data_IF_954986019867
#
_entry.id   IF_954986019867
#
_cell.length_a   1.000
_cell.length_b   1.000
_cell.length_c   1.000
_cell.angle_alpha   90.00
_cell.angle_beta   90.00
_cell.angle_gamma   90.00
#
_symmetry.space_group_name_H-M   'P 1'
#
loop_
_entity.id
_entity.type
_entity.pdbx_description
1 polymer ?
#
# COMPACT_ATOMS: atom_id res chain seq x y z
N UNK A 1 10.05 -20.56 6.26
CA UNK A 1 9.16 -20.65 4.83
C UNK A 1 9.15 -21.14 4.13
N UNK A 2 7.64 -21.80 3.35
CA UNK A 2 7.82 -23.18 2.67
C UNK A 2 7.82 -22.64 1.47
N UNK A 3 8.49 -24.11 0.37
CA UNK A 3 8.78 -23.86 -0.79
C UNK A 3 7.56 -23.54 -1.58
N UNK A 4 6.74 -23.92 -1.16
CA UNK A 4 5.10 -23.92 -1.76
C UNK A 4 4.45 -22.39 -2.04
N UNK A 5 4.61 -21.76 -0.96
CA UNK A 5 4.15 -20.13 -0.24
C UNK A 5 5.51 -18.86 -1.39
N UNK A 6 6.64 -19.55 -1.36
CA UNK A 6 7.76 -18.77 -2.07
C UNK A 6 7.07 -19.05 -3.47
N UNK A 7 6.97 -19.75 -4.25
CA UNK A 7 6.94 -20.28 -5.46
C UNK A 7 5.43 -19.65 -5.93
N UNK A 8 4.34 -19.40 -5.03
CA UNK A 8 2.82 -18.99 -5.22
C UNK A 8 3.49 -17.27 -4.72
N UNK A 9 3.96 -16.60 -4.25
CA UNK A 9 4.44 -15.44 -4.20
C UNK A 9 5.02 -14.67 -5.27
N UNK A 10 5.86 -15.92 -6.06
CA UNK A 10 6.49 -15.57 -7.54
C UNK A 10 5.65 -15.39 -8.39
N UNK A 11 5.08 -15.90 -8.63
CA UNK A 11 4.14 -16.03 -9.45
C UNK A 11 3.15 -14.99 -9.37
N UNK A 12 2.64 -14.44 -8.17
CA UNK A 12 1.81 -13.19 -7.82
C UNK A 12 2.92 -12.22 -8.21
N UNK A 13 3.88 -12.08 -8.08
CA UNK A 13 4.53 -11.28 -8.82
C UNK A 13 4.98 -10.68 -10.20
N UNK A 14 5.34 -11.99 -10.61
CA UNK A 14 4.78 -11.64 -12.43
C UNK A 14 3.75 -11.44 -12.70
N UNK A 15 2.42 -12.17 -12.32
CA UNK A 15 1.22 -11.22 -12.71
C UNK A 15 0.92 -9.72 -11.94
N UNK A 16 1.41 -9.29 -11.06
CA UNK A 16 1.64 -8.04 -10.73
C UNK A 16 1.79 -7.13 -12.28
N UNK A 17 2.91 -7.28 -12.59
CA UNK A 17 3.77 -6.97 -14.08
C UNK A 17 2.84 -6.91 -15.00
N UNK A 18 2.22 -8.17 -15.70
CA UNK A 18 1.48 -7.97 -16.83
C UNK A 18 0.03 -7.61 -16.49
N UNK A 19 -0.20 -7.15 -15.23
CA UNK A 19 -1.86 -6.51 -14.93
C UNK A 19 -1.04 -5.05 -14.71
N UNK A 20 -0.17 -4.32 -14.30
CA UNK A 20 -0.12 -2.78 -13.99
C UNK A 20 0.21 -2.39 -15.56
N UNK A 21 1.32 -3.46 -16.24
CA UNK A 21 1.45 -2.85 -17.33
C UNK A 21 0.19 -3.19 -18.51
N UNK A 22 -0.84 -3.70 -18.33
CA UNK A 22 -2.28 -2.80 -19.07
C UNK A 22 -2.88 -1.78 -18.83
N UNK A 23 -2.56 -1.71 -16.95
CA UNK A 23 -3.96 -0.93 -16.68
C UNK A 23 -2.84 0.94 -16.75
N UNK A 24 -1.44 0.84 -16.77
CA UNK A 24 -0.86 2.41 -16.80
C UNK A 24 -1.08 2.95 -17.58
N UNK A 25 -1.54 2.76 -19.17
CA UNK A 25 -1.49 3.19 -20.11
C UNK A 25 -2.79 4.19 -20.17
N UNK A 26 -3.91 3.59 -19.38
CA UNK A 26 -5.39 4.39 -19.62
C UNK A 26 -5.52 5.33 -17.56
N UNK A 27 -4.05 5.45 -17.13
CA UNK A 27 -4.21 6.09 -16.12
C UNK A 27 -3.76 7.62 -17.02
N UNK A 28 -4.12 8.63 -16.32
CA UNK A 28 -3.60 9.86 -16.88
C UNK A 28 -2.88 10.03 -15.93
N UNK A 29 -1.48 11.16 -16.29
CA UNK A 29 -0.47 11.80 -15.31
C UNK A 29 -0.70 12.16 -13.80
N UNK A 30 -2.21 12.14 -13.48
CA UNK A 30 -2.26 12.79 -11.52
C UNK A 30 -2.00 11.90 -11.32
N UNK A 31 -1.97 12.36 -9.87
CA UNK A 31 -1.54 11.50 -8.55
C UNK A 31 -2.51 10.18 -8.56
N UNK A 32 -1.93 9.26 -8.62
CA UNK A 32 -3.04 7.87 -8.00
C UNK A 32 -2.65 7.00 -6.45
N UNK A 33 -3.45 6.42 -5.70
CA UNK A 33 -3.47 5.78 -5.12
C UNK A 33 -3.68 4.23 -5.14
N UNK A 34 -2.72 2.73 -4.96
CA UNK A 34 -2.48 1.63 -5.42
C UNK A 34 -3.05 1.11 -3.84
N UNK A 35 -4.18 0.62 -3.80
CA UNK A 35 -4.30 -0.16 -2.56
C UNK A 35 -4.23 -1.71 -3.06
N UNK A 36 -3.11 -2.34 -2.52
CA UNK A 36 -2.74 -3.85 -2.22
C UNK A 36 -3.71 -4.74 -1.39
N UNK A 37 -4.52 -5.47 -2.15
CA UNK A 37 -5.50 -6.20 -1.31
C UNK A 37 -4.27 -7.44 -1.29
N UNK A 38 -3.83 -7.58 -0.19
CA UNK A 38 -3.45 -8.99 0.24
C UNK A 38 -3.52 -10.16 0.51
N UNK A 39 -3.64 -11.61 0.23
CA UNK A 39 -3.95 -12.62 0.72
C UNK A 39 -3.01 -12.90 2.39
N UNK A 40 -3.57 -13.11 3.83
CA UNK A 40 -2.80 -13.30 4.56
C UNK A 40 -2.43 -14.80 4.39
N UNK A 41 -2.76 -15.64 3.23
CA UNK A 41 -2.31 -16.74 3.33
C UNK A 41 -0.60 -17.09 2.48
N UNK A 42 -0.11 -15.59 2.21
CA UNK A 42 0.80 -15.41 1.24
C UNK A 42 1.81 -14.91 1.79
N UNK A 43 1.52 -13.70 3.59
CA UNK A 43 2.45 -13.55 4.15
C UNK A 43 3.20 -14.12 5.37
N UNK A 44 4.83 -13.78 5.71
CA UNK A 44 5.30 -14.51 6.17
C UNK A 44 4.81 -13.74 7.72
N UNK A 45 4.19 -14.71 9.18
CA UNK A 45 3.76 -13.94 10.42
C UNK A 45 4.48 -14.24 11.03
N UNK A 46 6.02 -14.01 10.78
CA UNK A 46 7.26 -13.95 11.37
C UNK A 46 8.04 -12.42 10.93
N UNK A 47 7.33 -12.21 9.45
CA UNK A 47 8.00 -10.84 9.04
C UNK A 47 6.84 -10.45 8.26
N UNK A 48 5.81 -9.49 8.85
CA UNK A 48 4.69 -9.53 7.61
C UNK A 48 5.07 -8.21 6.98
N UNK A 49 5.88 -7.15 7.16
CA UNK A 49 6.39 -5.98 6.64
C UNK A 49 7.40 -6.49 5.11
N UNK A 50 8.42 -7.37 5.93
CA UNK A 50 8.94 -8.32 4.56
C UNK A 50 9.17 -9.10 4.27
N UNK A 51 8.06 -9.74 4.34
CA UNK A 51 6.85 -10.69 3.03
C UNK A 51 6.32 -9.64 2.53
N UNK A 52 5.95 -8.31 2.37
CA UNK A 52 4.47 -7.10 1.65
C UNK A 52 5.80 -6.50 0.93
N UNK A 53 6.96 -6.36 0.83
CA UNK A 53 7.82 -5.65 0.23
C UNK A 53 8.12 -6.03 -1.22
N UNK A 54 8.52 -6.92 -1.51
CA UNK A 54 8.49 -7.66 -2.87
C UNK A 54 7.48 -7.15 -4.23
N UNK A 55 6.31 -7.32 -3.06
CA UNK A 55 5.25 -7.22 -3.82
C UNK A 55 5.12 -5.26 -4.50
N UNK A 56 5.40 -4.66 -3.44
CA UNK A 56 5.35 -3.45 -3.65
C UNK A 56 6.54 -2.85 -4.77
N UNK A 57 7.94 -3.45 -4.32
CA UNK A 57 8.74 -3.54 -4.86
C UNK A 57 8.58 -3.28 -7.03
N UNK A 58 7.77 -4.40 -6.89
CA UNK A 58 7.09 -4.86 -8.03
C UNK A 58 6.11 -3.72 -8.72
N UNK A 59 5.13 -3.69 -7.86
CA UNK A 59 4.19 -1.86 -8.82
C UNK A 59 5.40 -1.08 -8.94
N UNK A 60 6.23 -0.73 -7.91
CA UNK A 60 7.08 0.16 -7.86
C UNK A 60 8.26 0.58 -9.10
N UNK A 61 8.48 -0.46 -9.39
CA UNK A 61 9.22 -1.07 -11.25
C UNK A 61 8.79 -1.00 -11.84
N UNK A 62 7.31 -1.33 -12.16
CA UNK A 62 6.31 -1.20 -12.96
C UNK A 62 5.93 -0.23 -13.49
N UNK A 63 5.53 0.60 -12.28
CA UNK A 63 5.56 2.85 -12.47
C UNK A 63 6.41 3.20 -13.02
N UNK A 64 7.63 2.78 -12.82
CA UNK A 64 9.30 3.51 -12.87
C UNK A 64 9.81 2.76 -14.81
N UNK A 65 9.27 1.56 -15.17
CA UNK A 65 9.78 1.31 -16.43
C UNK A 65 8.42 2.03 -17.60
N UNK A 66 7.55 2.40 -16.90
CA UNK A 66 5.75 2.87 -17.76
C UNK A 66 6.61 4.61 -18.13
N UNK A 67 7.54 5.52 -16.99
CA UNK A 67 7.71 6.48 -17.13
C UNK A 67 8.66 6.88 -16.03
N UNK A 68 9.87 6.97 -16.25
CA UNK A 68 11.11 6.95 -15.49
C UNK A 68 10.72 8.46 -14.55
N UNK A 69 10.20 9.06 -14.81
CA UNK A 69 9.39 10.61 -14.12
C UNK A 69 8.65 10.36 -12.59
N UNK A 70 7.76 9.28 -12.39
CA UNK A 70 7.35 8.88 -12.15
C UNK A 70 7.62 8.70 -10.53
N UNK A 71 7.06 9.20 -9.58
CA UNK A 71 7.13 9.20 -8.23
C UNK A 71 6.44 8.24 -7.48
N UNK A 72 6.34 7.30 -7.06
CA UNK A 72 6.22 5.98 -6.06
C UNK A 72 6.83 5.95 -4.74
N UNK A 73 5.70 5.65 -3.74
CA UNK A 73 5.66 6.22 -2.43
C UNK A 73 5.29 5.71 -1.65
N UNK A 74 5.59 4.33 -0.92
CA UNK A 74 5.62 3.52 0.18
C UNK A 74 4.81 3.76 1.17
N UNK A 75 3.85 4.62 1.45
CA UNK A 75 3.04 4.77 2.23
C UNK A 75 2.58 4.05 3.44
N UNK A 76 1.86 3.00 3.68
CA UNK A 76 1.50 2.48 5.17
C UNK A 76 1.34 0.97 4.38
N UNK A 77 1.02 -0.09 5.86
CA UNK A 77 1.02 -1.17 5.74
C UNK A 77 0.05 -1.31 7.15
N UNK A 78 -1.01 -1.89 6.48
CA UNK A 78 -2.07 -2.53 7.62
C UNK A 78 -2.73 -3.96 7.64
N UNK A 79 -2.11 -4.71 8.60
CA UNK A 79 -2.17 -5.79 8.58
C UNK A 79 -3.14 -6.64 9.68
N UNK A 80 -4.35 -7.37 8.84
CA UNK A 80 -5.25 -7.33 10.12
C UNK A 80 -5.71 -8.94 10.45
N UNK A 81 -6.50 -9.21 11.27
CA UNK A 81 -6.57 -10.53 11.96
C UNK A 81 -7.80 -10.72 10.92
N UNK A 82 -7.54 -11.83 10.16
CA UNK A 82 -8.88 -12.61 8.83
C UNK A 82 -7.91 -13.11 7.84
N UNK A 83 -8.31 -12.45 6.74
CA UNK A 83 -7.93 -13.63 5.41
C UNK A 83 -7.22 -12.27 4.21
N UNK A 84 -7.00 -10.90 4.69
CA UNK A 84 -6.40 -10.13 3.99
C UNK A 84 -5.77 -9.16 5.02
N UNK A 85 -5.07 -8.30 4.10
CA UNK A 85 -4.01 -7.24 4.81
C UNK A 85 -3.35 -6.19 3.92
N UNK A 86 -3.46 -5.20 4.14
CA UNK A 86 -3.45 -4.20 2.80
C UNK A 86 -1.95 -3.44 3.12
N UNK A 87 -1.59 -2.95 1.73
CA UNK A 87 -0.46 -1.89 1.58
C UNK A 87 -0.70 -0.64 0.61
N UNK A 88 -0.17 0.80 0.78
CA UNK A 88 -0.60 1.97 0.22
C UNK A 88 0.95 2.01 -0.39
N UNK A 89 0.69 2.01 -2.11
CA UNK A 89 1.70 3.04 -2.65
C UNK A 89 1.15 3.90 -3.57
N UNK A 90 1.52 5.12 -3.25
CA UNK A 90 1.01 6.43 -4.17
C UNK A 90 1.79 6.81 -5.28
N UNK A 91 1.30 7.02 -6.58
CA UNK A 91 2.28 7.50 -7.64
C UNK A 91 1.74 9.39 -8.03
N UNK A 92 2.55 10.09 -8.11
CA UNK A 92 2.43 10.70 -8.89
C UNK A 92 1.93 11.66 -7.70
N UNK A 93 2.34 11.57 -6.74
CA UNK A 93 1.45 12.73 -5.39
C UNK A 93 3.33 13.26 -4.90
N UNK A 94 2.77 14.41 -6.03
CA UNK A 94 4.08 15.24 -5.72
C UNK A 94 4.30 15.98 -4.85
N UNK A 95 2.83 16.82 -4.44
CA UNK A 95 2.34 17.30 -3.41
C UNK A 95 2.55 16.82 -1.93
N UNK A 96 2.60 15.58 -1.61
CA UNK A 96 2.99 15.23 -0.69
C UNK A 96 3.90 15.56 0.15
N UNK A 97 3.15 16.17 1.38
CA UNK A 97 4.15 16.56 2.68
C UNK A 97 4.13 15.86 4.05
N UNK A 98 4.89 15.47 4.34
CA UNK A 98 4.60 14.24 5.74
C UNK A 98 5.14 14.54 6.33
N UNK A 99 5.56 16.06 6.68
CA UNK A 99 4.64 16.97 8.33
C UNK A 99 3.31 17.31 8.28
N UNK A 100 2.47 18.03 7.06
CA UNK A 100 1.23 17.84 7.11
C UNK A 100 0.15 16.67 6.77
N UNK A 101 0.92 15.61 6.44
CA UNK A 101 -0.55 14.41 5.80
C UNK A 101 -1.36 14.03 7.02
N UNK A 102 -1.08 14.27 8.08
CA UNK A 102 -2.06 14.42 9.39
C UNK A 102 -3.28 15.07 9.19
N UNK A 103 -3.04 16.16 8.68
CA UNK A 103 -4.22 17.05 8.55
C UNK A 103 -4.95 17.38 6.66
N UNK A 104 -4.37 16.44 6.18
CA UNK A 104 -4.52 16.31 4.51
C UNK A 104 -5.61 15.52 4.22
N UNK A 105 -6.75 16.79 3.27
CA UNK A 105 -8.02 15.93 2.77
C UNK A 105 -7.76 15.67 1.20
N UNK A 106 -6.74 16.14 0.79
CA UNK A 106 -6.75 15.37 -1.06
C UNK A 106 -7.32 14.09 -1.06
N UNK A 107 -8.34 14.24 -1.49
CA UNK A 107 -8.68 12.82 -2.57
C UNK A 107 -7.86 12.19 -3.49
N UNK A 108 -7.31 10.94 -3.26
CA UNK A 108 -6.38 10.75 -4.53
C UNK A 108 -7.17 9.48 -5.02
N UNK A 109 -7.14 9.61 -6.66
CA UNK A 109 -7.80 8.25 -7.03
C UNK A 109 -7.54 7.13 -6.48
N UNK A 110 -8.52 6.12 -5.74
CA UNK A 110 -7.73 4.84 -5.62
C UNK A 110 -7.96 3.92 -6.62
N UNK A 111 -7.19 3.12 -6.24
CA UNK A 111 -7.20 1.88 -7.48
C UNK A 111 -6.84 0.57 -6.47
N UNK A 112 -7.79 -0.36 -6.79
CA UNK A 112 -7.33 -1.71 -5.95
C UNK A 112 -6.93 -2.76 -6.47
N UNK A 113 -5.83 -2.75 -5.65
CA UNK A 113 -4.35 -4.05 -6.68
C UNK A 113 -4.79 -5.40 -5.65
N UNK A 114 -5.85 -6.01 -6.42
CA UNK A 114 -6.24 -7.13 -5.39
C UNK A 114 -5.30 -8.67 -6.05
N UNK A 115 -4.83 -8.70 -4.88
CA UNK A 115 -3.55 -9.99 -5.18
C UNK A 115 -4.28 -11.46 -5.02
N UNK A 116 -4.35 -12.13 -5.76
CA UNK A 116 -4.77 -13.98 -5.74
C UNK A 116 -3.87 -14.39 -6.22
N UNK A 117 -4.06 -16.00 -5.67
CA UNK A 117 -2.96 -17.43 -5.97
C UNK A 117 -3.23 -17.89 -7.76
N UNK A 118 -4.27 -17.20 -8.15
CA UNK A 118 -4.39 -17.63 -9.85
C UNK A 118 -3.68 -15.86 -10.53
N UNK A 119 -4.91 -15.05 -10.39
CA UNK A 119 -4.40 -13.93 -11.33
C UNK A 119 -5.25 -12.64 -10.32
N UNK A 120 -4.48 -11.50 -10.34
CA UNK A 120 -4.13 -10.08 -9.15
C UNK A 120 -5.37 -9.74 -10.30
N UNK A 121 -5.97 -8.83 -10.02
CA UNK A 121 -7.07 -7.87 -10.30
C UNK A 121 -6.40 -6.12 -10.09
N UNK A 122 -6.75 -4.84 -10.87
CA UNK A 122 -6.95 -3.96 -10.69
C UNK A 122 -7.81 -3.20 -11.06
N UNK A 123 -8.73 -2.26 -10.25
CA UNK A 123 -9.29 -1.78 -10.58
C UNK A 123 -10.18 -0.21 -9.60
N UNK A 124 -10.28 0.59 -10.13
CA UNK A 124 -10.87 1.86 -9.73
C UNK A 124 -11.93 1.51 -8.88
N UNK A 125 -11.54 2.33 -7.71
CA UNK A 125 -13.05 2.34 -6.60
C UNK A 125 -13.07 3.48 -5.54
N UNK A 126 -13.91 4.17 -6.66
CA UNK A 126 -13.90 5.69 -5.95
C UNK A 126 -14.52 5.86 -4.27
N UNK A 127 -15.53 4.87 -3.95
CA UNK A 127 -15.82 4.94 -2.67
C UNK A 127 -15.06 4.76 -1.36
N UNK A 128 -13.95 4.22 -2.09
CA UNK A 128 -12.49 4.09 -0.85
C UNK A 128 -12.15 5.41 -1.29
N UNK A 129 -11.95 6.07 -2.15
CA UNK A 129 -10.68 7.50 -1.90
C UNK A 129 -10.80 8.39 -0.90
N UNK A 130 -12.07 8.88 -0.20
CA UNK A 130 -12.42 9.36 1.08
C UNK A 130 -11.58 8.55 2.50
N UNK A 131 -12.16 7.27 2.44
CA UNK A 131 -12.00 6.26 3.56
C UNK A 131 -10.35 6.17 3.64
N UNK A 132 -9.89 5.80 2.71
CA UNK A 132 -8.27 5.77 2.53
C UNK A 132 -7.38 7.11 2.91
N UNK A 133 -7.74 8.42 2.41
CA UNK A 133 -7.24 9.32 3.13
C UNK A 133 -7.63 9.51 4.09
N UNK A 134 -8.86 9.52 4.95
CA UNK A 134 -8.77 9.20 6.57
C UNK A 134 -8.15 8.30 7.04
N UNK A 135 -8.18 7.27 6.69
CA UNK A 135 -7.31 6.14 7.06
C UNK A 135 -6.23 6.43 7.01
N UNK A 136 -5.16 6.73 6.27
CA UNK A 136 -3.28 7.57 6.48
C UNK A 136 -3.76 8.26 7.11
N UNK A 137 -4.10 9.61 7.05
CA UNK A 137 -4.41 10.75 8.12
C UNK A 137 -4.39 10.37 9.40
N UNK A 138 -4.94 9.27 9.69
CA UNK A 138 -4.93 8.79 11.48
C UNK A 138 -4.05 8.32 11.44
N UNK A 139 -3.49 7.38 10.63
CA UNK A 139 -1.92 7.00 11.08
C UNK A 139 -1.13 7.84 10.61
N UNK A 140 -0.77 9.14 10.17
CA UNK A 140 0.06 9.69 9.79
C UNK A 140 -0.16 10.04 11.68
N UNK A 141 -1.36 10.77 11.99
CA UNK A 141 -1.11 11.80 13.27
C UNK A 141 -0.82 10.74 14.17
N UNK A 142 -1.03 9.46 14.19
CA UNK A 142 -0.93 8.10 15.73
C UNK A 142 0.36 7.63 15.74
N UNK A 143 1.22 7.60 14.22
CA UNK A 143 2.47 7.32 14.27
C UNK A 143 3.32 8.38 14.49
N UNK A 144 3.35 9.53 14.67
CA UNK A 144 3.74 10.57 15.09
C UNK A 144 4.47 10.82 13.93
N UNK A 145 6.62 10.90 14.24
CA UNK A 145 7.22 11.02 13.22
C UNK A 145 8.02 9.72 12.57
N UNK A 146 7.22 8.68 12.71
CA UNK A 146 8.13 7.39 12.62
C UNK A 146 7.84 7.37 10.76
N UNK A 147 9.24 6.80 10.78
CA UNK A 147 9.16 6.55 9.08
C UNK A 147 8.49 5.86 8.16
N UNK A 148 8.14 5.79 6.41
CA UNK A 148 7.74 5.65 5.99
C UNK A 148 8.06 3.97 5.80
N UNK A 149 7.50 3.06 5.45
CA UNK A 149 5.63 2.76 5.57
C UNK A 149 5.35 3.04 7.20
N UNK A 150 4.05 3.65 7.11
CA UNK A 150 3.60 3.20 8.55
C UNK A 150 2.96 1.98 8.24
N UNK A 151 3.45 1.27 9.63
CA UNK A 151 3.09 -0.02 9.56
C UNK A 151 2.30 -0.53 10.91
N UNK A 152 0.97 -0.60 11.18
CA UNK A 152 0.35 -0.97 12.04
C UNK A 152 -0.37 -2.64 12.04
N UNK A 153 0.03 -3.26 13.07
CA UNK A 153 -0.25 -4.85 13.22
C UNK A 153 -1.58 -5.20 14.06
N UNK A 154 -2.53 -5.44 13.57
CA UNK A 154 -4.13 -5.65 14.42
C UNK A 154 -4.03 -7.06 14.91
N UNK A 155 -2.41 -7.95 15.06
CA UNK A 155 -2.75 -9.10 15.79
C UNK A 155 -1.59 -8.46 17.08
N UNK A 156 -1.26 -7.57 17.31
CA UNK A 156 -0.96 -7.07 18.28
C UNK A 156 -2.20 -6.30 19.29
N UNK A 157 -2.12 -7.05 20.06
CA UNK A 157 -3.41 -6.55 21.27
C UNK A 157 -3.05 -5.21 21.72
N UNK A 158 -1.87 -4.96 22.20
CA UNK A 158 -1.26 -3.93 22.80
C UNK A 158 -1.25 -2.54 21.63
N UNK A 159 -1.31 -2.71 20.46
CA UNK A 159 -1.75 -1.75 19.38
C UNK A 159 -1.94 -0.63 19.97
N UNK A 160 -0.81 0.50 20.05
CA UNK A 160 -0.80 1.48 20.52
C UNK A 160 0.01 2.81 20.14
N UNK A 161 -0.85 4.09 19.43
CA UNK A 161 0.19 5.01 19.24
C UNK A 161 0.86 5.61 20.44
N UNK A 162 2.28 5.80 20.11
CA UNK A 162 3.17 6.40 21.71
C UNK A 162 3.04 7.89 21.30
N UNK A 163 3.31 8.47 20.01
CA UNK A 163 3.38 9.95 20.14
C UNK A 163 2.80 10.11 19.06
N UNK A 164 1.12 10.57 19.16
CA UNK A 164 0.31 10.95 17.94
C UNK A 164 0.87 12.96 18.07
N UNK A 165 0.69 13.24 16.85
CA UNK A 165 1.13 14.72 16.20
C UNK A 165 -0.04 15.59 17.18
N UNK A 166 -1.57 15.00 16.93
CA UNK A 166 -2.48 15.81 18.10
C UNK A 166 -2.47 16.05 19.18
N UNK A 167 -1.23 15.26 19.85
CA UNK A 167 -1.05 15.78 21.43
C UNK A 167 0.41 16.97 21.74
N UNK A 168 0.96 17.47 20.57
CA UNK A 168 2.09 18.27 20.49
C UNK A 168 1.26 19.75 19.79
N UNK A 169 -0.05 19.71 19.34
CA UNK A 169 -0.82 20.71 18.59
C UNK A 169 -1.95 21.53 19.87
#
# INVERSE_FOLDING_TARGET
>A
MDDSTQRIREHIIRQIRVVLFKFLPDVGSGPIRILGDTPNSILDPKDYLGSIRPFVSEVQNCLHEHHPNNEARFVAVNIYRGKHSYFVVDLNNTDYNYETAHECKTLIPVYVLRLSKRQPTILRKRELDETIAKTLRTMHDGHGQDPLPLFDNYYDENLQYRNPRSLHT
#
